data_IF_199473764337
#
_entry.id   IF_199473764337
#
_cell.length_a   1.000
_cell.length_b   1.000
_cell.length_c   1.000
_cell.angle_alpha   90.00
_cell.angle_beta   90.00
_cell.angle_gamma   90.00
#
_symmetry.space_group_name_H-M   'P 1'
#
loop_
_entity.id
_entity.type
_entity.pdbx_description
1 polymer ?
#
# COMPACT_ATOMS: atom_id res chain seq x y z
N UNK A 1 9.55 17.23 -19.11
CA UNK A 1 9.07 15.96 -17.88
C UNK A 1 7.52 15.26 -18.60
N UNK A 2 6.53 16.46 -19.40
CA UNK A 2 5.59 16.02 -19.92
C UNK A 2 5.34 15.21 -20.11
N UNK A 3 6.13 15.33 -21.92
CA UNK A 3 6.44 14.43 -23.04
C UNK A 3 6.78 12.94 -22.56
N UNK A 4 8.28 13.20 -21.60
CA UNK A 4 8.55 11.63 -20.91
C UNK A 4 7.19 11.03 -20.09
N UNK A 5 6.60 11.56 -19.15
CA UNK A 5 5.43 11.06 -18.80
C UNK A 5 4.23 10.49 -19.74
N UNK A 6 3.96 11.04 -20.81
CA UNK A 6 3.24 10.78 -21.67
C UNK A 6 3.66 9.46 -22.48
N UNK A 7 5.31 9.24 -22.99
CA UNK A 7 5.80 8.89 -23.88
C UNK A 7 5.17 7.17 -22.85
N UNK A 8 5.96 7.57 -21.81
CA UNK A 8 5.59 6.34 -20.53
C UNK A 8 4.46 5.53 -20.35
N UNK A 9 3.28 6.60 -20.14
CA UNK A 9 2.44 6.36 -19.94
C UNK A 9 1.14 6.06 -21.22
N UNK A 10 1.10 4.42 -21.75
CA UNK A 10 0.07 4.78 -23.05
C UNK A 10 -1.24 5.21 -22.94
N UNK A 11 -1.16 6.56 -23.85
CA UNK A 11 -2.78 7.28 -24.02
C UNK A 11 -3.84 6.58 -23.52
N UNK A 12 -4.60 6.25 -22.56
CA UNK A 12 -6.28 5.54 -22.73
C UNK A 12 -6.58 5.97 -24.37
N UNK A 13 -7.19 5.20 -24.93
CA UNK A 13 -7.68 5.77 -26.32
C UNK A 13 -8.91 6.31 -25.61
N UNK A 14 -9.15 7.72 -26.48
CA UNK A 14 -10.15 8.64 -26.33
C UNK A 14 -11.86 8.07 -27.12
N UNK A 15 -11.88 7.30 -26.50
CA UNK A 15 -13.59 6.57 -26.34
C UNK A 15 -14.50 6.96 -25.63
N UNK A 16 -14.49 7.45 -24.82
CA UNK A 16 -15.55 8.19 -23.37
C UNK A 16 -15.82 9.46 -22.97
N UNK A 17 -15.24 10.50 -24.02
CA UNK A 17 -15.87 11.80 -23.47
C UNK A 17 -16.52 12.61 -24.35
N UNK A 18 -17.62 11.84 -24.19
CA UNK A 18 -18.92 12.75 -24.89
C UNK A 18 -19.91 12.31 -25.05
N UNK A 19 -20.55 12.22 -23.35
CA UNK A 19 -22.40 11.91 -23.28
C UNK A 19 -22.09 12.84 -22.02
N UNK A 20 -22.87 13.34 -22.31
CA UNK A 20 -23.37 14.76 -20.98
C UNK A 20 -24.29 14.58 -20.11
N UNK A 21 -23.76 14.70 -19.25
CA UNK A 21 -24.51 15.09 -17.53
C UNK A 21 -25.88 14.55 -17.62
N UNK A 22 -26.58 13.95 -17.20
CA UNK A 22 -27.74 13.65 -16.88
C UNK A 22 -27.43 13.07 -15.25
N UNK A 23 -28.84 13.50 -13.99
CA UNK A 23 -29.05 13.37 -13.03
C UNK A 23 -28.39 12.02 -12.22
N UNK A 24 -28.38 12.02 -10.80
CA UNK A 24 -28.10 11.00 -9.89
C UNK A 24 -29.09 9.83 -10.20
N UNK A 25 -28.68 8.40 -10.70
CA UNK A 25 -28.96 7.27 -10.20
C UNK A 25 -27.71 6.45 -9.92
N UNK A 26 -27.77 5.80 -8.96
CA UNK A 26 -27.17 4.80 -8.17
C UNK A 26 -27.24 3.65 -8.76
N UNK A 27 -26.46 3.55 -10.14
CA UNK A 27 -26.27 1.95 -11.03
C UNK A 27 -25.34 1.24 -10.75
N UNK A 28 -25.40 0.60 -9.78
CA UNK A 28 -24.11 -0.64 -9.42
C UNK A 28 -24.39 -1.95 -10.44
N UNK A 29 -23.74 -1.24 -11.70
CA UNK A 29 -23.36 -2.71 -12.75
C UNK A 29 -22.70 -1.89 -14.08
N UNK A 30 -21.43 -1.91 -13.52
CA UNK A 30 -20.49 -2.63 -14.73
C UNK A 30 -19.43 -3.07 -14.02
N UNK A 31 -19.19 -4.39 -14.15
CA UNK A 31 -18.65 -5.40 -13.85
C UNK A 31 -17.98 -5.69 -14.93
N UNK A 32 -16.39 -4.87 -15.00
CA UNK A 32 -14.86 -5.27 -15.94
C UNK A 32 -14.62 -6.80 -14.96
N UNK A 33 -13.95 -7.20 -15.80
CA UNK A 33 -13.63 -8.17 -15.39
C UNK A 33 -12.73 -8.33 -13.83
N UNK A 34 -13.10 -8.73 -13.13
CA UNK A 34 -12.59 -8.79 -11.41
C UNK A 34 -11.39 -9.48 -11.60
N UNK A 35 -10.05 -8.60 -11.81
CA UNK A 35 -8.83 -9.22 -11.41
C UNK A 35 -8.84 -9.25 -10.02
N UNK A 36 -8.08 -9.96 -9.47
CA UNK A 36 -8.08 -10.07 -8.20
C UNK A 36 -7.45 -8.91 -7.50
N UNK A 37 -7.44 -8.38 -6.35
CA UNK A 37 -6.30 -6.98 -6.15
C UNK A 37 -5.02 -7.61 -5.69
N UNK A 38 -4.16 -6.72 -6.13
CA UNK A 38 -2.82 -7.41 -6.32
C UNK A 38 -1.70 -6.18 -5.49
N UNK A 39 -1.13 -6.58 -4.75
CA UNK A 39 0.09 -5.71 -4.27
C UNK A 39 0.95 -5.75 -5.17
N UNK A 40 1.46 -4.02 -5.94
CA UNK A 40 2.55 -4.01 -7.11
C UNK A 40 3.97 -4.61 -6.59
N UNK A 41 4.88 -5.34 -7.20
CA UNK A 41 5.96 -5.50 -6.50
C UNK A 41 6.92 -4.22 -6.31
N UNK A 42 6.88 -4.14 -4.69
CA UNK A 42 7.67 -2.99 -4.03
C UNK A 42 7.21 -2.31 -3.63
N UNK A 43 6.03 -2.62 -3.73
CA UNK A 43 4.76 -1.70 -2.92
C UNK A 43 4.02 -3.04 -1.58
N UNK A 44 3.44 -2.06 -0.40
CA UNK A 44 3.08 -3.03 0.38
C UNK A 44 1.76 -2.37 0.43
N UNK A 45 0.94 -1.45 0.16
CA UNK A 45 -0.03 -1.15 -0.03
C UNK A 45 -1.00 -2.07 -1.22
N UNK A 46 -2.14 -2.62 -1.73
CA UNK A 46 -2.87 -3.13 -2.68
C UNK A 46 -3.74 -2.03 -3.34
N UNK A 47 -3.60 -2.54 -4.91
CA UNK A 47 -4.04 -1.49 -5.81
C UNK A 47 -5.34 -1.12 -5.53
N UNK A 48 -6.52 -1.89 -5.03
CA UNK A 48 -8.08 -1.28 -4.93
C UNK A 48 -7.69 0.19 -3.69
N UNK A 49 -6.95 0.14 -2.83
CA UNK A 49 -6.48 0.99 -1.93
C UNK A 49 -5.99 2.25 -2.60
N UNK A 50 -4.97 2.09 -3.47
CA UNK A 50 -4.27 3.34 -4.19
C UNK A 50 -5.35 3.66 -5.15
N UNK A 51 -6.40 3.14 -5.42
CA UNK A 51 -7.58 3.85 -6.53
C UNK A 51 -8.27 4.55 -5.92
N UNK A 52 -8.59 4.21 -4.44
CA UNK A 52 -9.87 4.92 -3.73
C UNK A 52 -9.37 5.98 -3.12
N UNK A 53 -7.81 6.49 -3.07
CA UNK A 53 -7.05 7.31 -2.54
C UNK A 53 -7.19 8.51 -3.39
N UNK A 54 -6.96 8.05 -5.27
CA UNK A 54 -6.79 8.58 -6.30
C UNK A 54 -8.41 9.37 -5.87
N UNK A 55 -9.46 9.03 -6.26
CA UNK A 55 -10.67 9.44 -6.29
C UNK A 55 -10.80 10.51 -5.19
N UNK A 56 -10.27 10.88 -4.68
CA UNK A 56 -10.29 11.84 -2.89
C UNK A 56 -9.84 12.85 -3.64
N UNK A 57 -8.79 12.59 -4.51
CA UNK A 57 -7.99 14.28 -5.02
C UNK A 57 -8.45 15.20 -6.03
N UNK A 58 -9.78 15.35 -6.61
CA UNK A 58 -10.83 16.08 -7.70
C UNK A 58 -10.15 17.40 -7.21
N UNK A 59 -9.22 18.35 -7.76
CA UNK A 59 -9.10 19.51 -8.06
C UNK A 59 -9.66 20.16 -8.66
N UNK A 60 -10.33 21.25 -8.38
CA UNK A 60 -11.61 22.58 -9.39
C UNK A 60 -10.35 23.55 -9.69
N UNK A 61 -10.08 23.92 -10.82
CA UNK A 61 -10.19 25.08 -11.31
C UNK A 61 -9.80 24.94 -13.00
N UNK A 62 -10.50 25.95 -13.36
CA UNK A 62 -10.08 26.91 -14.99
C UNK A 62 -10.17 28.45 -14.36
N UNK A 63 -9.48 28.86 -15.37
CA UNK A 63 -9.11 30.64 -15.93
C UNK A 63 -7.68 31.78 -15.75
N UNK A 64 -6.84 31.08 -15.86
CA UNK A 64 -5.38 31.87 -16.05
C UNK A 64 -4.57 30.86 -16.22
N UNK A 65 -3.52 31.37 -17.09
CA UNK A 65 -2.34 31.42 -18.15
C UNK A 65 -1.37 30.16 -17.24
N UNK A 66 -0.96 31.36 -15.71
CA UNK A 66 -0.31 29.96 -15.18
C UNK A 66 -1.59 29.90 -14.11
N UNK A 67 -1.78 28.38 -13.90
CA UNK A 67 -2.68 28.19 -13.25
C UNK A 67 -2.15 28.18 -11.37
N UNK A 68 -0.97 27.85 -11.29
CA UNK A 68 -0.30 27.93 -9.83
C UNK A 68 1.19 28.18 -9.96
N UNK A 69 1.91 28.21 -8.72
CA UNK A 69 3.14 27.39 -8.55
C UNK A 69 3.01 26.16 -7.85
N UNK A 70 3.96 25.47 -7.89
CA UNK A 70 4.54 23.96 -6.92
C UNK A 70 5.96 23.71 -6.76
N UNK A 71 6.35 23.76 -5.32
CA UNK A 71 7.99 23.92 -4.97
C UNK A 71 7.90 22.63 -4.48
N UNK A 72 9.46 22.27 -4.29
CA UNK A 72 10.27 21.27 -3.71
C UNK A 72 10.91 22.21 -2.46
N UNK A 73 10.36 21.97 -0.93
CA UNK A 73 11.72 22.28 0.05
C UNK A 73 12.08 21.68 0.58
N UNK A 74 13.27 21.84 1.20
CA UNK A 74 13.89 20.94 2.23
C UNK A 74 12.99 20.92 3.43
N UNK A 75 13.67 19.64 4.38
CA UNK A 75 12.76 19.69 5.92
C UNK A 75 13.21 21.24 6.92
N UNK A 76 13.86 22.19 5.94
CA UNK A 76 14.42 23.03 7.01
C UNK A 76 12.68 24.34 6.23
N UNK A 77 11.98 23.70 5.69
CA UNK A 77 11.28 24.48 5.41
C UNK A 77 11.75 25.98 3.84
N UNK A 78 12.75 25.65 3.59
CA UNK A 78 13.58 26.21 2.65
C UNK A 78 13.57 25.93 1.29
N UNK A 79 12.54 26.73 0.14
CA UNK A 79 12.33 26.78 -1.04
C UNK A 79 13.50 26.23 -1.66
N UNK A 80 13.80 25.03 -2.42
CA UNK A 80 14.88 24.39 -3.75
C UNK A 80 14.56 24.89 -4.93
N UNK A 81 13.65 24.31 -5.10
CA UNK A 81 13.12 24.74 -6.68
C UNK A 81 11.27 25.25 -6.76
N UNK A 82 11.47 25.69 -7.61
CA UNK A 82 9.89 26.20 -8.02
C UNK A 82 10.02 25.92 -9.54
N UNK A 83 8.81 25.56 -9.75
CA UNK A 83 8.00 25.25 -10.91
C UNK A 83 6.63 26.14 -11.66
N UNK A 84 6.61 26.52 -12.60
CA UNK A 84 5.44 27.67 -12.82
C UNK A 84 4.10 26.16 -13.10
N UNK A 85 3.16 25.89 -13.08
CA UNK A 85 2.07 25.59 -13.59
C UNK A 85 1.10 26.12 -14.73
N UNK A 86 1.52 25.61 -15.85
CA UNK A 86 0.95 25.86 -16.81
C UNK A 86 -0.85 24.93 -17.55
N UNK A 87 -0.83 24.56 -16.76
CA UNK A 87 -1.45 23.44 -17.00
C UNK A 87 -2.80 22.85 -15.83
N UNK A 88 -4.00 23.22 -16.54
CA UNK A 88 -5.20 22.86 -15.17
C UNK A 88 -4.78 21.75 -14.74
N UNK A 89 -4.66 22.10 -13.17
CA UNK A 89 -4.66 21.05 -12.27
C UNK A 89 -3.44 20.28 -12.00
N UNK A 90 -2.57 20.06 -10.49
CA UNK A 90 -1.67 19.67 -10.07
C UNK A 90 -1.61 18.24 -10.65
N UNK A 91 -0.81 18.17 -12.13
CA UNK A 91 -0.88 17.49 -12.81
C UNK A 91 0.65 16.49 -12.07
N UNK A 92 0.45 15.02 -11.71
CA UNK A 92 1.96 14.35 -11.27
C UNK A 92 3.28 14.68 -12.14
N UNK A 93 3.10 14.91 -13.44
CA UNK A 93 4.35 15.68 -14.06
C UNK A 93 5.54 16.89 -13.17
N UNK A 94 4.86 17.33 -12.59
CA UNK A 94 5.16 18.52 -11.80
C UNK A 94 6.13 18.25 -10.49
N UNK A 95 5.44 17.03 -10.16
CA UNK A 95 5.99 16.61 -9.35
C UNK A 95 7.53 15.74 -9.10
N UNK A 96 7.13 14.88 -10.52
CA UNK A 96 8.53 14.36 -11.05
C UNK A 96 9.56 15.47 -11.75
N UNK A 97 9.10 16.63 -12.04
CA UNK A 97 10.18 17.30 -12.85
C UNK A 97 11.10 18.18 -11.48
N UNK A 98 10.08 18.23 -10.18
CA UNK A 98 11.10 19.21 -8.91
C UNK A 98 11.76 17.71 -8.36
N UNK A 99 11.36 16.60 -8.58
CA UNK A 99 11.88 15.52 -8.15
C UNK A 99 13.26 15.04 -9.03
N UNK A 100 12.95 14.98 -10.59
CA UNK A 100 14.31 14.99 -11.22
C UNK A 100 14.95 16.11 -11.55
N UNK A 101 14.66 17.40 -11.07
CA UNK A 101 15.86 18.49 -10.59
C UNK A 101 16.36 18.38 -9.21
N UNK A 102 15.68 17.78 -8.10
CA UNK A 102 16.12 17.29 -7.36
C UNK A 102 17.31 16.32 -7.32
N UNK A 103 17.24 15.33 -7.92
CA UNK A 103 18.15 14.43 -7.51
C UNK A 103 19.45 14.40 -8.49
N UNK A 104 19.15 15.58 -9.47
CA UNK A 104 20.46 15.76 -10.41
C UNK A 104 21.92 16.21 -9.95
N UNK A 105 20.85 16.98 -8.80
CA UNK A 105 22.14 17.94 -8.09
C UNK A 105 22.58 17.06 -6.77
N UNK A 106 22.12 15.88 -6.26
CA UNK A 106 22.49 15.07 -4.67
C UNK A 106 23.20 14.08 -5.65
N UNK A 107 24.12 13.71 -4.60
CA UNK A 107 24.95 12.34 -4.59
C UNK A 107 24.16 10.80 -4.88
N UNK A 108 24.35 9.96 -5.91
CA UNK A 108 23.40 8.67 -5.77
C UNK A 108 23.58 7.90 -4.52
N UNK A 109 24.37 7.68 -3.76
CA UNK A 109 24.43 7.06 -2.66
C UNK A 109 23.45 7.48 -1.58
N UNK A 110 22.66 8.67 -1.70
CA UNK A 110 22.43 9.30 -0.61
C UNK A 110 20.96 8.30 -0.50
N UNK A 111 20.48 8.50 0.79
CA UNK A 111 18.74 8.22 0.92
C UNK A 111 18.07 9.40 0.98
N UNK A 112 16.99 9.40 0.14
CA UNK A 112 16.12 10.56 -0.17
C UNK A 112 14.74 10.45 0.64
N UNK A 113 14.02 10.77 1.53
CA UNK A 113 12.38 11.43 2.21
C UNK A 113 12.04 12.13 1.19
N UNK A 114 10.86 11.46 0.45
CA UNK A 114 9.87 12.43 -0.12
C UNK A 114 8.56 12.44 0.55
N UNK A 115 8.24 13.79 1.21
CA UNK A 115 6.96 13.87 1.34
C UNK A 115 5.64 14.65 0.81
N UNK A 116 4.90 14.16 0.31
CA UNK A 116 3.73 15.08 -0.35
C UNK A 116 2.46 14.42 -0.52
N UNK A 117 1.45 15.05 -0.24
CA UNK A 117 0.20 14.52 -0.28
C UNK A 117 -0.59 13.32 -0.59
N UNK A 118 0.19 12.98 -2.01
CA UNK A 118 -0.11 12.34 -3.14
C UNK A 118 0.54 11.12 -2.84
N UNK A 119 2.15 11.44 -2.23
CA UNK A 119 3.35 10.40 -2.08
C UNK A 119 3.19 8.65 -2.66
N UNK A 120 1.71 8.57 -1.65
CA UNK A 120 1.12 6.59 -1.95
C UNK A 120 1.22 6.25 -3.78
N UNK A 121 0.78 7.36 -4.18
CA UNK A 121 0.76 7.54 -5.81
C UNK A 121 1.44 7.77 -6.83
N UNK A 122 2.51 8.49 -6.25
CA UNK A 122 3.88 9.22 -6.71
C UNK A 122 4.80 7.76 -6.55
N UNK A 123 5.04 6.89 -5.66
CA UNK A 123 6.00 5.96 -5.18
C UNK A 123 5.07 4.68 -5.98
N UNK A 124 3.82 4.39 -6.15
CA UNK A 124 3.21 3.43 -6.89
C UNK A 124 3.53 3.82 -8.90
N UNK A 125 3.14 4.99 -9.17
CA UNK A 125 3.66 5.15 -10.58
C UNK A 125 5.05 5.41 -11.15
N UNK A 126 6.01 5.85 -9.86
CA UNK A 126 7.31 5.19 -10.33
C UNK A 126 7.96 4.06 -10.43
N UNK A 127 7.62 3.27 -9.48
CA UNK A 127 7.67 1.51 -10.15
C UNK A 127 7.06 1.16 -11.21
N UNK A 128 5.53 1.15 -10.95
CA UNK A 128 5.11 1.02 -12.31
C UNK A 128 5.25 1.30 -13.55
N UNK A 129 6.09 2.44 -14.11
CA UNK A 129 6.01 3.28 -15.07
C UNK A 129 7.67 3.41 -15.05
N UNK A 130 8.81 2.73 -14.15
CA UNK A 130 10.19 2.83 -13.95
C UNK A 130 10.82 4.24 -14.72
N UNK A 131 10.17 5.31 -13.39
CA UNK A 131 10.45 6.78 -13.96
C UNK A 131 12.08 7.27 -13.44
N UNK A 132 12.67 6.37 -12.63
CA UNK A 132 13.82 6.94 -12.20
C UNK A 132 14.67 5.73 -11.64
N UNK A 133 14.89 4.42 -12.29
CA UNK A 133 15.56 3.64 -12.13
C UNK A 133 16.84 3.53 -11.26
N UNK A 134 17.61 4.64 -11.59
CA UNK A 134 18.91 4.64 -11.15
C UNK A 134 18.63 5.15 -9.45
N UNK A 135 17.55 5.81 -8.84
CA UNK A 135 17.22 5.78 -7.43
C UNK A 135 16.82 4.79 -6.65
N UNK A 136 15.97 3.68 -7.65
CA UNK A 136 15.37 2.49 -6.92
C UNK A 136 15.64 2.08 -5.66
N UNK A 137 14.87 2.27 -4.54
CA UNK A 137 15.64 1.71 -2.97
C UNK A 137 16.07 2.92 -2.37
N UNK A 138 16.42 3.65 -2.78
CA UNK A 138 16.96 5.16 -2.33
C UNK A 138 16.08 5.94 -2.09
N UNK A 139 15.01 6.23 -2.50
CA UNK A 139 13.71 7.19 -1.92
C UNK A 139 12.52 6.38 -1.21
N UNK A 140 12.58 7.04 -0.02
CA UNK A 140 11.17 6.67 1.11
C UNK A 140 10.42 7.59 0.85
N UNK A 141 9.21 7.41 0.86
CA UNK A 141 7.72 8.13 0.29
C UNK A 141 7.01 8.18 1.84
N UNK A 142 6.39 9.20 1.77
CA UNK A 142 5.36 9.58 2.74
C UNK A 142 4.14 10.45 2.76
N UNK A 143 3.00 10.38 3.24
CA UNK A 143 2.20 11.17 3.28
C UNK A 143 2.35 12.53 4.20
N UNK A 144 2.43 13.88 3.76
CA UNK A 144 2.25 14.96 5.08
C UNK A 144 1.09 14.61 6.10
N UNK A 145 1.40 15.00 7.23
CA UNK A 145 0.74 14.31 8.62
C UNK A 145 -0.77 15.02 8.63
N UNK A 146 -0.84 15.89 8.18
CA UNK A 146 -2.38 16.26 8.03
C UNK A 146 -3.05 15.76 7.17
N UNK A 147 -2.61 15.64 5.96
CA UNK A 147 -3.09 15.36 4.41
C UNK A 147 -3.16 12.97 4.72
N UNK A 148 -2.36 12.67 5.64
CA UNK A 148 -2.43 11.08 5.46
C UNK A 148 -4.04 10.61 6.21
N UNK A 149 -4.27 11.54 6.75
CA UNK A 149 -6.06 11.22 7.42
C UNK A 149 -7.12 11.48 6.52
N UNK A 150 -6.56 11.76 4.94
CA UNK A 150 -7.69 11.64 3.82
C UNK A 150 -6.88 10.38 3.33
N UNK A 151 -6.59 9.75 3.56
CA UNK A 151 -6.18 8.82 3.01
C UNK A 151 -6.91 7.02 3.40
N UNK A 152 -6.94 6.21 2.77
CA UNK A 152 -7.01 5.16 3.35
C UNK A 152 -6.47 4.55 4.42
N UNK A 153 -7.43 3.74 5.81
CA UNK A 153 -6.44 3.68 6.68
C UNK A 153 -5.24 2.39 6.38
N UNK A 154 -5.02 1.79 5.22
CA UNK A 154 -3.96 0.77 4.99
C UNK A 154 -2.67 1.64 4.45
N UNK A 155 -3.29 2.71 3.71
CA UNK A 155 -2.28 3.87 3.40
C UNK A 155 -1.51 4.37 4.22
N UNK A 156 -2.37 5.03 5.16
CA UNK A 156 -1.61 5.80 6.53
C UNK A 156 -0.99 4.64 7.32
N UNK A 157 -0.96 3.32 7.25
CA UNK A 157 -0.38 2.64 8.20
C UNK A 157 1.31 2.82 7.24
N UNK A 158 1.36 2.68 6.21
CA UNK A 158 2.54 2.40 5.63
C UNK A 158 3.04 4.07 5.47
N UNK A 159 2.29 5.13 5.03
CA UNK A 159 3.01 6.28 4.33
C UNK A 159 2.48 7.59 5.32
N UNK A 160 2.26 6.91 6.83
CA UNK A 160 1.97 8.31 7.50
C UNK A 160 3.37 8.39 8.17
N UNK A 161 4.15 9.48 8.78
CA UNK A 161 5.25 9.72 8.64
C UNK A 161 5.45 9.40 10.61
N UNK A 162 4.29 9.35 11.10
CA UNK A 162 4.21 8.90 12.83
C UNK A 162 4.51 7.68 12.83
N UNK A 163 4.38 6.46 11.73
CA UNK A 163 3.66 5.43 11.92
C UNK A 163 5.43 5.07 11.58
N UNK A 164 6.18 5.87 10.68
CA UNK A 164 7.67 5.29 10.16
C UNK A 164 8.92 6.00 11.12
N UNK A 165 9.64 5.25 11.31
CA UNK A 165 11.15 5.28 12.11
C UNK A 165 11.71 6.45 11.30
N UNK A 166 11.51 6.58 10.39
CA UNK A 166 12.84 6.98 9.08
C UNK A 166 12.31 8.80 8.80
N UNK A 167 11.31 9.07 9.40
CA UNK A 167 10.47 10.58 9.49
C UNK A 167 10.96 11.89 10.53
N UNK A 168 11.21 10.73 11.20
CA UNK A 168 11.47 11.56 12.73
C UNK A 168 10.29 12.06 13.19
N UNK A 169 10.35 13.34 13.67
CA UNK A 169 9.22 14.52 13.84
C UNK A 169 8.57 15.71 12.76
N UNK A 170 8.82 15.15 11.26
CA UNK A 170 8.93 15.76 10.47
C UNK A 170 7.41 15.95 10.05
N UNK A 171 6.81 16.66 9.78
CA UNK A 171 5.50 17.01 9.29
C UNK A 171 4.87 16.65 7.78
N UNK A 172 5.88 17.46 6.66
CA UNK A 172 5.66 17.43 5.30
C UNK A 172 5.16 18.75 4.98
N UNK A 173 4.65 20.19 5.82
CA UNK A 173 3.67 21.05 5.82
C UNK A 173 4.79 22.07 5.32
N UNK A 174 5.44 22.14 5.18
CA UNK A 174 6.99 22.85 4.59
C UNK A 174 6.40 23.86 3.25
N UNK A 175 5.48 23.28 2.52
CA UNK A 175 4.92 24.21 1.34
C UNK A 175 3.66 24.95 1.47
N UNK A 176 2.62 24.55 3.00
CA UNK A 176 1.59 25.25 3.21
C UNK A 176 2.44 26.24 3.86
N UNK A 177 3.28 26.24 4.78
CA UNK A 177 3.83 27.31 5.14
C UNK A 177 4.75 28.29 4.46
N UNK A 178 5.30 28.30 3.66
CA UNK A 178 5.82 28.66 2.15
C UNK A 178 4.66 29.55 1.52
N UNK A 179 3.63 28.88 1.22
CA UNK A 179 2.33 29.61 0.82
C UNK A 179 1.94 30.48 1.41
N UNK A 180 1.75 30.18 2.89
CA UNK A 180 1.27 31.60 3.69
C UNK A 180 2.05 32.46 3.70
N UNK A 181 3.46 32.41 3.69
CA UNK A 181 4.33 34.08 3.01
C UNK A 181 4.10 33.96 1.80
N UNK A 182 3.73 33.66 0.41
CA UNK A 182 3.41 34.31 -0.39
C UNK A 182 1.74 34.93 -0.29
N UNK A 183 1.15 34.89 0.56
CA UNK A 183 -0.13 34.60 0.28
C UNK A 183 -0.78 36.39 -0.18
N UNK A 184 0.08 37.04 0.37
CA UNK A 184 0.08 38.39 0.34
C UNK A 184 0.63 39.34 -1.04
N UNK A 185 1.26 38.20 -1.81
CA UNK A 185 1.49 38.51 -3.55
C UNK A 185 0.14 38.57 -4.15
N UNK A 186 -0.63 37.47 -3.81
CA UNK A 186 -1.47 37.40 -4.81
C UNK A 186 -2.47 38.07 -5.81
N UNK A 187 -2.72 39.49 -4.59
CA UNK A 187 -3.72 39.86 -5.28
C UNK A 187 -2.67 41.02 -6.33
N UNK A 188 -1.11 41.55 -6.09
CA UNK A 188 -0.57 41.83 -6.60
C UNK A 188 0.08 40.95 -8.12
N UNK A 189 0.17 39.79 -8.38
CA UNK A 189 0.70 39.38 -8.88
C UNK A 189 -0.12 38.76 -10.12
N UNK A 190 -1.38 38.45 -9.72
CA UNK A 190 -2.95 38.50 -10.67
C UNK A 190 -3.38 39.71 -11.84
N UNK A 191 -2.49 40.76 -11.52
CA UNK A 191 -2.62 41.61 -12.61
C UNK A 191 -1.49 42.15 -13.05
N UNK A 192 -0.22 41.67 -12.70
CA UNK A 192 1.14 41.60 -13.19
C UNK A 192 1.19 40.93 -14.23
N UNK A 193 2.34 41.54 -15.35
CA UNK A 193 2.53 40.31 -16.65
C UNK A 193 3.35 38.98 -16.18
N UNK A 194 4.05 38.34 -17.25
CA UNK A 194 4.72 36.87 -17.00
C UNK A 194 5.92 37.17 -16.24
N UNK A 195 6.71 38.06 -16.70
CA UNK A 195 8.19 38.40 -16.15
C UNK A 195 8.32 38.51 -15.04
N UNK A 196 7.12 39.80 -14.69
CA UNK A 196 7.67 40.56 -13.59
C UNK A 196 7.23 39.61 -12.63
N UNK A 197 5.76 38.94 -12.45
CA UNK A 197 5.43 37.95 -11.41
C UNK A 197 6.85 37.13 -11.16
N UNK A 198 7.31 36.34 -12.63
CA UNK A 198 8.49 35.55 -12.28
C UNK A 198 9.30 35.74 -11.19
N UNK A 199 9.67 37.35 -11.49
CA UNK A 199 11.26 37.88 -10.88
C UNK A 199 10.70 38.58 -9.43
N UNK A 200 9.41 38.64 -9.29
CA UNK A 200 8.60 38.99 -7.44
C UNK A 200 8.22 37.74 -6.48
N UNK A 201 8.22 36.27 -7.63
CA UNK A 201 8.28 35.47 -6.56
C UNK A 201 9.73 35.07 -6.50
N UNK A 202 10.84 35.24 -7.55
CA UNK A 202 11.70 34.98 -7.25
C UNK A 202 12.34 35.41 -6.01
N UNK A 203 12.08 36.63 -5.75
CA UNK A 203 13.15 38.09 -5.25
C UNK A 203 12.36 37.28 -3.61
N UNK A 204 10.91 37.02 -3.72
CA UNK A 204 10.36 36.86 -2.27
C UNK A 204 10.97 35.33 -1.88
N UNK A 205 10.80 34.54 -2.52
CA UNK A 205 11.51 33.05 -2.32
C UNK A 205 12.87 33.06 -1.73
N UNK A 206 13.90 34.17 -2.19
CA UNK A 206 15.44 33.99 -2.17
C UNK A 206 15.27 34.77 -0.58
N UNK A 207 14.39 35.89 -0.75
CA UNK A 207 14.15 36.54 0.93
C UNK A 207 13.64 35.67 1.92
N UNK A 208 12.52 35.27 1.79
CA UNK A 208 11.89 34.10 2.70
C UNK A 208 13.49 32.96 3.24
N UNK A 209 14.46 32.46 1.89
CA UNK A 209 15.42 31.89 2.25
C UNK A 209 16.65 32.79 3.29
N UNK A 210 16.87 33.59 2.93
CA UNK A 210 17.61 34.61 3.55
C UNK A 210 17.29 34.67 4.98
N UNK A 211 15.70 34.91 5.40
CA UNK A 211 15.24 35.09 6.76
C UNK A 211 15.43 34.10 7.67
N UNK A 212 15.26 32.86 6.94
CA UNK A 212 15.47 31.23 7.89
C UNK A 212 16.58 31.28 8.24
N UNK A 213 17.56 31.73 7.15
CA UNK A 213 18.63 30.85 7.41
C UNK A 213 19.41 31.61 8.56
N UNK A 214 18.90 32.98 8.67
CA UNK A 214 19.10 33.66 10.15
C UNK A 214 18.51 33.20 11.64
N UNK A 215 17.33 32.40 11.35
CA UNK A 215 16.98 31.58 11.98
C UNK A 215 17.38 30.51 12.89
N UNK A 216 17.98 29.69 11.59
CA UNK A 216 17.94 28.20 12.07
C UNK A 216 18.41 27.53 13.59
N UNK A 217 19.64 28.59 13.62
CA UNK A 217 19.62 28.09 15.21
C UNK A 217 18.87 28.05 16.38
N UNK A 218 17.92 28.53 16.19
CA UNK A 218 16.72 28.94 17.23
C UNK A 218 15.94 27.80 16.75
N UNK A 219 15.78 27.69 15.36
CA UNK A 219 15.13 26.47 14.87
C UNK A 219 14.94 25.21 15.25
N UNK A 220 16.13 24.82 15.53
CA UNK A 220 17.03 24.18 15.86
C UNK A 220 16.97 23.72 17.53
N UNK A 221 17.10 24.43 18.11
CA UNK A 221 16.91 24.78 19.29
C UNK A 221 15.23 23.87 19.80
N UNK A 222 15.15 24.51 19.43
CA UNK A 222 13.18 24.59 19.49
C UNK A 222 12.71 23.23 19.42
N UNK A 223 13.54 22.18 18.12
CA UNK A 223 13.52 21.50 17.52
C UNK A 223 13.60 20.29 18.47
N UNK A 224 14.77 20.89 19.38
CA UNK A 224 15.53 19.89 20.13
C UNK A 224 14.61 19.44 21.41
N UNK A 225 14.60 21.03 21.90
CA UNK A 225 13.06 21.17 23.16
C UNK A 225 12.21 20.17 22.97
N UNK A 226 11.33 20.44 21.64
CA UNK A 226 10.66 19.41 21.24
C UNK A 226 10.49 17.70 21.22
N UNK A 227 11.74 17.37 20.64
CA UNK A 227 11.92 16.15 21.04
C UNK A 227 12.00 15.53 22.08
N UNK A 228 12.87 16.36 23.38
CA UNK A 228 13.46 16.04 24.62
C UNK A 228 11.98 16.10 25.34
N UNK A 229 10.78 17.30 24.96
CA UNK A 229 9.67 16.67 25.48
C UNK A 229 8.94 15.84 25.13
N UNK A 230 8.25 15.29 23.69
CA UNK A 230 8.22 14.23 23.33
C UNK A 230 8.54 12.69 24.22
N UNK A 231 10.04 12.82 24.27
CA UNK A 231 10.18 11.42 24.15
C UNK A 231 9.96 11.31 25.89
N UNK A 232 10.00 12.42 26.65
CA UNK A 232 9.28 12.30 28.63
C UNK A 232 7.67 12.38 28.21
N UNK A 233 7.24 12.26 27.74
CA UNK A 233 5.57 12.31 27.79
C UNK A 233 5.33 10.70 26.92
N UNK A 234 6.11 10.30 25.69
CA UNK A 234 6.09 9.19 25.51
C UNK A 234 6.54 7.83 26.69
N UNK A 235 7.43 8.10 27.83
CA UNK A 235 8.11 7.61 28.66
C UNK A 235 6.68 7.19 29.86
N UNK A 236 6.68 8.66 29.60
CA UNK A 236 5.12 8.38 30.75
C UNK A 236 3.81 7.65 30.40
N UNK A 237 3.48 7.57 29.25
CA UNK A 237 2.28 6.65 28.55
C UNK A 237 3.24 5.38 27.85
N UNK A 238 3.79 5.03 27.88
CA UNK A 238 4.95 3.53 27.98
C UNK A 238 4.51 2.76 29.52
N UNK A 239 4.76 3.70 30.30
CA UNK A 239 4.28 2.95 31.79
C UNK A 239 5.58 1.16 32.06
N UNK A 240 4.98 0.34 32.08
CA UNK A 240 5.50 -0.83 32.50
C UNK A 240 5.17 -1.39 30.62
N UNK A 241 4.93 -0.88 29.78
CA UNK A 241 4.43 -1.54 28.65
C UNK A 241 5.76 -1.60 27.90
N UNK A 242 6.45 -2.87 27.15
CA UNK A 242 7.21 -3.09 26.76
C UNK A 242 7.48 -2.26 24.71
N UNK A 243 8.16 -1.95 24.77
CA UNK A 243 8.45 -0.99 23.60
C UNK A 243 8.06 -2.34 22.19
N UNK A 244 8.99 -3.23 22.69
CA UNK A 244 9.11 -4.21 21.45
C UNK A 244 8.04 -4.97 21.21
N UNK A 245 6.61 -5.57 22.23
CA UNK A 245 6.02 -6.15 22.33
C UNK A 245 4.74 -5.20 21.28
N UNK A 246 4.76 -3.54 21.82
CA UNK A 246 3.76 -2.81 20.76
C UNK A 246 4.51 -2.70 19.30
N UNK A 247 5.75 -2.90 18.95
CA UNK A 247 6.44 -2.75 17.75
C UNK A 247 6.22 -3.84 16.93
N UNK A 248 6.03 -5.13 18.02
CA UNK A 248 5.72 -6.49 17.35
C UNK A 248 3.95 -6.80 17.08
N UNK A 249 3.00 -6.07 17.59
CA UNK A 249 1.82 -5.95 16.97
C UNK A 249 1.37 -5.18 16.34
N UNK A 250 2.04 -3.88 16.08
CA UNK A 250 1.80 -3.37 14.78
C UNK A 250 2.50 -3.96 13.62
N UNK A 251 3.73 -4.25 13.78
CA UNK A 251 3.90 -5.18 11.94
C UNK A 251 2.68 -6.41 12.01
N UNK A 252 2.54 -7.01 13.23
CA UNK A 252 1.30 -8.08 12.93
C UNK A 252 -0.18 -7.39 12.04
N UNK A 253 -0.36 -6.14 12.99
CA UNK A 253 -1.46 -4.84 12.57
C UNK A 253 -1.09 -4.74 10.88
N UNK A 254 0.24 -4.11 10.50
CA UNK A 254 0.52 -3.84 8.86
C UNK A 254 0.37 -4.92 8.30
N UNK A 255 0.70 -6.37 8.70
CA UNK A 255 0.77 -7.36 7.43
C UNK A 255 -0.95 -7.92 7.50
N UNK A 256 -1.15 -7.62 8.91
CA UNK A 256 -3.27 -8.36 8.18
C UNK A 256 -3.84 -7.26 7.67
N UNK A 257 -4.05 -6.13 7.72
CA UNK A 257 -4.44 -4.96 6.98
C UNK A 257 -3.91 -4.66 5.62
N UNK A 258 -2.92 -5.35 5.06
CA UNK A 258 -1.88 -5.29 4.04
C UNK A 258 -2.25 -5.91 2.80
N UNK A 259 -3.16 -7.12 3.75
CA UNK A 259 -3.59 -8.35 2.86
C UNK A 259 -4.89 -7.86 1.65
N UNK A 260 -4.25 -8.47 0.32
CA UNK A 260 -5.33 -8.22 -0.76
C UNK A 260 -6.52 -8.12 -0.27
N UNK A 261 -7.29 -7.28 -0.97
CA UNK A 261 -8.44 -7.58 -0.99
C UNK A 261 -9.08 -9.04 -1.50
N UNK A 262 -10.03 -9.95 -1.20
CA UNK A 262 -10.46 -11.27 -1.85
C UNK A 262 -11.64 -10.42 -2.36
N UNK A 263 -11.95 -10.64 -3.48
CA UNK A 263 -13.33 -10.16 -4.67
C UNK A 263 -14.19 -11.51 -4.90
N UNK A 264 -15.21 -10.83 -5.20
CA UNK A 264 -16.41 -12.22 -5.20
C UNK A 264 -15.87 -12.65 -6.76
N UNK A 265 -16.12 -14.39 -6.89
CA UNK A 265 -15.61 -14.77 -8.15
C UNK A 265 -16.67 -15.31 -8.63
N UNK A 266 -16.87 -15.84 -9.73
CA UNK A 266 -18.11 -16.95 -10.10
C UNK A 266 -17.25 -18.36 -9.99
N UNK A 267 -16.29 -19.04 -9.50
CA UNK A 267 -15.62 -19.88 -9.80
C UNK A 267 -14.97 -20.42 -8.52
N UNK A 268 -15.08 -19.41 -7.79
CA UNK A 268 -13.93 -19.89 -6.67
C UNK A 268 -14.74 -21.43 -5.70
N UNK A 269 -15.72 -21.53 -5.57
CA UNK A 269 -16.04 -22.76 -4.90
C UNK A 269 -15.62 -23.94 -5.66
N UNK A 270 -15.73 -23.91 -6.99
CA UNK A 270 -15.44 -24.85 -8.02
C UNK A 270 -13.41 -24.70 -8.09
N UNK A 271 -12.89 -24.11 -8.40
CA UNK A 271 -11.49 -24.24 -7.52
C UNK A 271 -10.78 -24.26 -6.21
N UNK A 272 -11.48 -24.10 -5.10
CA UNK A 272 -11.17 -24.55 -3.77
C UNK A 272 -11.46 -26.35 -3.64
N UNK A 273 -12.47 -26.73 -4.46
CA UNK A 273 -13.02 -28.17 -4.59
C UNK A 273 -11.95 -28.98 -5.00
N UNK A 274 -11.45 -28.11 -6.16
CA UNK A 274 -10.50 -28.90 -6.87
C UNK A 274 -8.91 -28.91 -6.41
N UNK A 275 -8.65 -27.55 -5.56
CA UNK A 275 -7.69 -28.00 -4.76
C UNK A 275 -7.89 -29.24 -3.74
N UNK A 276 -8.35 -29.00 -2.90
CA UNK A 276 -8.83 -30.12 -1.61
C UNK A 276 -9.24 -31.86 -2.37
N UNK A 277 -9.60 -31.90 -4.19
CA UNK A 277 -9.58 -33.46 -4.89
C UNK A 277 -8.09 -33.61 -5.47
N UNK A 278 -7.17 -32.34 -5.26
CA UNK A 278 -5.84 -32.11 -6.03
C UNK A 278 -5.40 -32.92 -4.39
N UNK A 279 -5.72 -32.27 -2.98
CA UNK A 279 -4.83 -32.51 -1.75
C UNK A 279 -5.39 -34.62 -1.71
N UNK A 280 -6.86 -34.74 -2.35
CA UNK A 280 -6.96 -35.73 -1.64
C UNK A 280 -6.88 -36.99 -2.46
N UNK A 281 -5.63 -36.67 -4.21
CA UNK A 281 -5.22 -37.41 -5.39
C UNK A 281 -4.02 -37.69 -4.40
N UNK A 282 -3.16 -36.56 -3.42
CA UNK A 282 -1.88 -36.43 -3.45
C UNK A 282 -1.54 -37.92 -2.61
N UNK A 283 -2.54 -37.77 -1.78
CA UNK A 283 -3.09 -38.59 -0.47
C UNK A 283 -3.11 -40.19 -0.51
N UNK A 284 -4.00 -40.24 -1.52
CA UNK A 284 -4.26 -41.80 -2.14
C UNK A 284 -2.81 -41.64 -2.48
N UNK A 285 -1.86 -41.49 -3.30
CA UNK A 285 -0.88 -41.60 -3.82
C UNK A 285 0.57 -42.04 -2.79
N UNK A 286 0.44 -41.06 -1.74
CA UNK A 286 1.26 -40.97 -0.86
C UNK A 286 1.05 -42.53 0.45
N UNK A 287 -0.32 -43.18 0.05
CA UNK A 287 -1.09 -44.10 1.19
C UNK A 287 -0.78 -45.38 -0.39
N UNK A 288 -0.72 -45.46 -1.44
CA UNK A 288 0.05 -46.12 -1.94
C UNK A 288 2.02 -46.75 -2.19
N UNK A 289 2.70 -45.38 -1.83
CA UNK A 289 3.76 -45.46 -2.12
C UNK A 289 3.78 -46.34 -0.49
N UNK A 290 3.62 -45.93 0.75
CA UNK A 290 3.66 -46.78 1.84
C UNK A 290 3.63 -47.59 2.21
N UNK A 291 2.31 -48.27 1.05
CA UNK A 291 2.07 -49.27 1.46
C UNK A 291 3.52 -50.40 0.14
N UNK A 292 4.37 -49.89 -0.62
CA UNK A 292 4.89 -50.55 -1.18
C UNK A 292 5.65 -50.50 -0.48
N UNK A 293 6.24 -49.50 -0.24
CA UNK A 293 7.14 -49.28 0.67
C UNK A 293 7.15 -50.49 2.20
N UNK A 294 6.01 -50.63 2.82
CA UNK A 294 5.79 -51.34 3.57
C UNK A 294 5.87 -52.75 3.32
N UNK A 295 5.74 -53.10 1.90
CA UNK A 295 5.40 -54.59 1.52
C UNK A 295 7.09 -55.24 0.93
N UNK A 296 7.55 -54.04 0.45
CA UNK A 296 9.20 -54.53 0.62
C UNK A 296 10.14 -54.14 1.61
N UNK A 297 9.65 -53.55 2.93
CA UNK A 297 10.27 -53.71 4.24
C UNK A 297 10.22 -54.98 4.90
N UNK A 298 8.83 -55.85 4.80
CA UNK A 298 8.58 -57.17 5.14
C UNK A 298 9.34 -57.98 4.04
N UNK A 299 9.57 -57.94 2.76
CA UNK A 299 10.25 -58.66 2.23
C UNK A 299 11.23 -59.18 2.12
N UNK A 300 12.43 -57.91 3.02
CA UNK A 300 13.80 -57.83 3.38
C UNK A 300 13.83 -58.70 4.62
N UNK A 301 12.92 -58.64 5.56
CA UNK A 301 12.96 -59.03 6.77
C UNK A 301 13.51 -60.46 6.75
N UNK A 302 13.23 -61.26 5.89
CA UNK A 302 13.34 -62.51 5.78
C UNK A 302 15.06 -62.92 5.56
N UNK A 303 15.81 -61.87 4.99
CA UNK A 303 17.29 -61.74 4.83
C UNK A 303 17.92 -61.67 5.95
N UNK A 304 19.23 -62.09 6.32
CA UNK A 304 20.02 -61.55 7.65
C UNK A 304 21.07 -60.81 7.02
N UNK A 305 21.23 -60.53 5.82
CA UNK A 305 22.23 -59.12 5.14
C UNK A 305 21.51 -57.76 4.70
N UNK A 306 20.55 -58.03 5.09
CA UNK A 306 19.86 -56.80 4.43
C UNK A 306 19.34 -55.18 5.09
N UNK A 307 20.31 -55.18 6.33
CA UNK A 307 19.94 -54.39 7.31
C UNK A 307 20.31 -52.74 6.83
N UNK A 308 21.54 -52.62 6.11
CA UNK A 308 21.57 -50.87 5.20
C UNK A 308 20.26 -50.85 4.48
N UNK A 309 19.69 -51.91 4.02
CA UNK A 309 18.80 -51.44 2.71
C UNK A 309 17.42 -51.51 3.76
N UNK A 310 17.57 -52.34 4.64
CA UNK A 310 16.10 -51.67 5.79
C UNK A 310 16.33 -50.59 6.34
N UNK A 311 17.32 -49.90 6.62
CA UNK A 311 17.31 -48.44 7.13
C UNK A 311 16.62 -47.74 6.52
N UNK A 312 17.28 -47.58 5.21
CA UNK A 312 17.16 -46.81 4.14
C UNK A 312 15.85 -46.44 3.84
N UNK A 313 15.49 -47.83 3.52
CA UNK A 313 13.45 -48.02 3.22
C UNK A 313 12.71 -46.98 4.72
N UNK A 314 13.32 -47.37 5.38
CA UNK A 314 12.51 -47.12 7.11
C UNK A 314 12.70 -45.45 6.80
N UNK A 315 13.58 -45.21 6.58
CA UNK A 315 13.62 -43.72 6.53
C UNK A 315 13.30 -43.22 5.64
N UNK A 316 12.88 -43.95 4.20
CA UNK A 316 11.67 -43.52 2.93
C UNK A 316 10.16 -43.52 3.75
N UNK A 317 10.18 -45.00 4.24
CA UNK A 317 8.40 -44.99 5.08
C UNK A 317 8.15 -43.71 6.32
N UNK A 318 9.47 -43.46 6.83
CA UNK A 318 8.87 -41.87 7.93
C UNK A 318 9.00 -40.80 7.51
N UNK A 319 9.57 -40.48 6.23
CA UNK A 319 9.50 -38.96 5.16
C UNK A 319 8.26 -39.44 4.82
N UNK A 320 7.68 -40.22 4.16
CA UNK A 320 6.35 -40.47 3.52
C UNK A 320 5.32 -40.33 4.37
N UNK A 321 5.34 -40.58 5.44
CA UNK A 321 4.45 -41.08 6.70
C UNK A 321 4.06 -39.16 7.30
N UNK A 322 5.48 -38.64 7.28
CA UNK A 322 5.10 -36.92 7.74
C UNK A 322 4.91 -36.51 5.99
N UNK A 323 4.68 -36.35 4.95
CA UNK A 323 4.22 -35.89 4.38
C UNK A 323 2.74 -36.47 4.13
N UNK A 324 2.22 -37.24 4.93
CA UNK A 324 1.23 -37.82 4.71
C UNK A 324 0.64 -37.22 5.88
N UNK A 325 0.57 -37.04 6.82
CA UNK A 325 0.25 -36.28 7.90
C UNK A 325 -0.08 -34.96 7.56
N UNK A 326 0.57 -34.37 6.87
CA UNK A 326 0.98 -32.41 6.45
C UNK A 326 -0.58 -32.73 5.64
N UNK A 327 -0.58 -33.33 4.39
CA UNK A 327 -1.67 -33.69 3.50
C UNK A 327 -2.60 -33.73 4.30
N UNK A 328 -3.27 -34.90 5.11
CA UNK A 328 -4.25 -35.03 5.60
C UNK A 328 -4.61 -33.77 6.97
N UNK A 329 -3.51 -33.28 7.74
CA UNK A 329 -3.45 -32.04 8.25
C UNK A 329 -4.59 -30.47 7.20
N UNK A 330 -4.32 -30.33 6.24
CA UNK A 330 -4.35 -29.98 5.00
C UNK A 330 -5.53 -29.88 4.30
N UNK A 331 -6.07 -31.43 4.09
CA UNK A 331 -7.45 -31.32 3.76
C UNK A 331 -8.10 -31.28 4.79
N UNK A 332 -8.08 -31.37 5.84
CA UNK A 332 -9.00 -31.79 6.95
C UNK A 332 -9.23 -30.07 7.33
N UNK A 333 -8.06 -28.90 7.32
CA UNK A 333 -7.96 -27.65 7.61
C UNK A 333 -9.12 -27.10 6.72
N UNK A 334 -9.00 -27.14 5.64
CA UNK A 334 -9.88 -26.67 3.96
C UNK A 334 -11.03 -27.47 4.18
N UNK A 335 -10.84 -28.15 4.55
CA UNK A 335 -13.07 -28.81 4.85
C UNK A 335 -13.48 -28.17 5.54
N UNK A 336 -12.89 -28.11 7.06
CA UNK A 336 -13.45 -27.15 7.97
C UNK A 336 -13.41 -25.74 8.13
N UNK A 337 -12.72 -25.26 7.43
CA UNK A 337 -13.06 -23.95 6.74
C UNK A 337 -14.17 -23.31 6.11
N UNK A 338 -14.43 -24.45 5.09
CA UNK A 338 -15.53 -24.54 4.46
C UNK A 338 -16.74 -25.51 4.95
N UNK A 339 -16.65 -25.52 6.24
CA UNK A 339 -18.23 -26.44 7.03
C UNK A 339 -18.41 -27.47 5.93
N UNK A 340 -17.47 -28.28 5.45
CA UNK A 340 -18.07 -29.63 4.57
C UNK A 340 -17.28 -30.58 5.43
N UNK A 341 -17.38 -30.76 6.62
CA UNK A 341 -17.35 -31.75 7.11
C UNK A 341 -17.63 -32.69 7.30
N UNK A 342 -19.06 -32.89 6.71
CA UNK A 342 -20.24 -33.87 6.85
C UNK A 342 -19.45 -34.64 4.82
N UNK A 343 -19.13 -33.98 3.84
CA UNK A 343 -18.67 -34.03 2.39
C UNK A 343 -17.15 -34.72 2.61
N UNK A 344 -17.12 -35.95 3.20
CA UNK A 344 -15.96 -36.74 3.27
C UNK A 344 -15.31 -37.37 1.16
N UNK A 345 -16.42 -37.73 0.81
CA UNK A 345 -16.49 -38.68 -0.07
C UNK A 345 -16.06 -37.75 -1.59
N UNK A 346 -14.85 -38.22 -1.90
CA UNK A 346 -14.40 -37.58 -3.32
C UNK A 346 -15.48 -37.52 -4.58
N UNK A 347 -16.37 -38.43 -4.80
CA UNK A 347 -17.91 -38.23 -5.13
C UNK A 347 -19.08 -36.74 -4.78
N UNK A 348 -18.90 -36.80 -3.66
CA UNK A 348 -19.31 -35.48 -2.92
C UNK A 348 -18.94 -34.31 -3.17
N UNK A 349 -17.54 -34.11 -3.40
CA UNK A 349 -16.53 -32.79 -3.65
C UNK A 349 -16.85 -32.62 -5.10
N UNK A 350 -16.81 -33.80 -5.48
CA UNK A 350 -17.39 -33.96 -7.19
C UNK A 350 -18.41 -33.16 -7.62
N UNK A 351 -19.67 -33.45 -6.67
CA UNK A 351 -20.85 -32.83 -7.11
C UNK A 351 -20.81 -31.37 -6.57
N UNK A 352 -20.39 -31.13 -5.39
CA UNK A 352 -20.26 -29.73 -5.10
C UNK A 352 -19.46 -28.66 -5.55
N UNK A 353 -18.71 -28.99 -6.70
CA UNK A 353 -18.17 -28.52 -7.14
C UNK A 353 -19.07 -27.44 -8.30
N UNK A 354 -20.15 -28.15 -8.79
CA UNK A 354 -21.08 -27.48 -9.89
C UNK A 354 -22.00 -26.83 -8.73
N UNK A 355 -21.90 -26.80 -7.47
CA UNK A 355 -22.74 -25.94 -6.89
C UNK A 355 -23.02 -24.87 -6.97
N UNK A 356 -23.89 -23.90 -7.09
CA UNK A 356 -24.17 -22.46 -7.05
C UNK A 356 -24.32 -22.00 -5.63
N UNK A 357 -24.47 -23.00 -4.68
CA UNK A 357 -25.00 -22.63 -3.11
C UNK A 357 -23.24 -22.39 -2.76
N UNK A 358 -22.35 -22.96 -2.69
CA UNK A 358 -21.01 -23.08 -2.13
C UNK A 358 -20.21 -21.49 -2.87
N UNK A 359 -20.52 -21.11 -3.86
CA UNK A 359 -19.67 -20.07 -4.81
C UNK A 359 -21.12 -19.03 -3.81
N UNK A 360 -22.57 -18.86 -3.83
CA UNK A 360 -22.82 -17.86 -3.19
C UNK A 360 -22.24 -17.27 -1.67
N UNK A 361 -21.94 -19.03 -0.90
CA UNK A 361 -21.62 -18.97 0.57
C UNK A 361 -20.38 -18.28 0.76
N UNK A 362 -19.35 -18.58 -0.35
CA UNK A 362 -18.06 -17.96 -0.24
C UNK A 362 -18.19 -16.20 -0.84
N UNK A 363 -19.03 -16.00 -1.77
CA UNK A 363 -19.46 -14.77 -2.00
C UNK A 363 -19.88 -14.01 -0.97
N UNK A 364 -20.59 -14.47 -0.01
CA UNK A 364 -21.21 -13.63 1.10
C UNK A 364 -20.56 -13.75 1.95
N UNK A 365 -19.42 -14.77 2.44
CA UNK A 365 -17.96 -14.39 3.42
C UNK A 365 -17.51 -13.29 2.80
N UNK A 366 -16.68 -13.09 1.37
CA UNK A 366 -15.83 -12.05 1.09
C UNK A 366 -16.66 -10.62 0.94
N UNK A 367 -17.90 -10.83 0.94
CA UNK A 367 -18.98 -9.62 1.07
C UNK A 367 -18.95 -8.94 2.44
N UNK A 368 -19.07 -10.07 3.63
CA UNK A 368 -18.93 -9.76 5.29
C UNK A 368 -17.88 -9.21 5.41
N UNK A 369 -16.43 -10.10 5.03
CA UNK A 369 -15.19 -9.55 5.45
C UNK A 369 -14.87 -8.18 4.79
N UNK A 370 -15.30 -7.71 3.68
CA UNK A 370 -15.24 -6.65 3.08
C UNK A 370 -16.27 -5.13 3.88
N UNK A 371 -17.53 -5.79 4.16
CA UNK A 371 -18.26 -4.76 5.11
C UNK A 371 -17.06 -4.56 6.58
N UNK A 372 -16.85 -5.42 7.28
CA UNK A 372 -16.13 -5.93 8.40
C UNK A 372 -14.92 -4.83 8.29
N UNK A 373 -13.89 -4.71 7.27
CA UNK A 373 -12.75 -3.90 7.09
C UNK A 373 -13.56 -2.64 6.92
N UNK A 374 -14.62 -2.09 5.83
CA UNK A 374 -15.10 -0.86 6.01
C UNK A 374 -15.39 -0.41 7.09
N UNK A 375 -16.18 -1.18 8.55
CA UNK A 375 -16.82 -0.61 9.36
C UNK A 375 -15.45 -0.35 10.35
N UNK A 376 -14.35 -1.27 10.38
CA UNK A 376 -13.73 -1.05 11.17
C UNK A 376 -12.74 0.39 10.51
N UNK A 377 -12.58 0.80 9.63
CA UNK A 377 -11.99 1.79 8.45
C UNK A 377 -13.11 3.31 9.22
N UNK A 378 -14.33 3.17 9.48
CA UNK A 378 -15.58 4.11 9.66
C UNK A 378 -15.36 4.06 11.46
N UNK A 379 -15.30 3.34 11.99
CA UNK A 379 -15.16 3.60 13.39
C UNK A 379 -13.81 4.26 14.13
N UNK A 380 -12.88 3.78 13.32
CA UNK A 380 -11.43 4.53 13.57
C UNK A 380 -11.82 6.24 12.92
N UNK A 381 -12.19 6.83 11.57
CA UNK A 381 -12.61 7.71 11.52
C UNK A 381 -13.31 8.53 12.21
N UNK A 382 -14.61 8.04 12.53
CA UNK A 382 -15.34 8.57 13.77
C UNK A 382 -14.97 8.96 15.27
N UNK A 383 -14.37 7.60 15.55
CA UNK A 383 -13.85 7.62 17.12
C UNK A 383 -12.33 8.86 16.73
N UNK A 384 -11.58 9.47 16.02
CA UNK A 384 -10.74 10.29 15.61
C UNK A 384 -11.89 11.89 15.95
N UNK A 385 -13.15 11.99 15.28
CA UNK A 385 -13.67 13.12 15.13
C UNK A 385 -14.40 13.15 16.75
N UNK A 386 -14.66 12.43 16.98
CA UNK A 386 -14.79 12.75 18.53
C UNK A 386 -13.60 13.51 19.48
N UNK A 387 -12.39 12.73 19.27
CA UNK A 387 -11.58 13.29 19.90
C UNK A 387 -10.68 14.53 19.32
N UNK A 388 -11.43 14.91 18.61
CA UNK A 388 -10.83 16.30 17.68
C UNK A 388 -11.65 17.68 18.29
N UNK A 389 -12.84 16.95 19.12
CA UNK A 389 -14.10 17.94 19.71
C UNK A 389 -13.48 18.22 21.43
N UNK A 390 -12.72 17.84 21.60
CA UNK A 390 -12.22 17.08 23.14
C UNK A 390 -11.07 18.29 23.21
N UNK A 391 -10.16 18.85 21.80
CA UNK A 391 -8.40 19.90 22.50
C UNK A 391 -9.07 21.32 22.05
#
# INVERSE_FOLDING_TARGET
MEARVNELRPSQSKGRAEQKWQADEVDDDTSSPLEDDKVETGLDVPNSVLDRCEKLFKALTQYFDDTGVMACLCRHDLPLFLVNMRTAGEKQFYAFALLDALLSELPRHWCIGLLYDIACQIHCSLLKWDFIPEWEGHIEFGVSVFHAYSHQWTCQLWYHPRKSEKWGLSDGEGCERFWSQLKRLIPGLQVTGYHCCLFILDIQAQHITKSKLVTVGQWLKDRVNTVRRQIAEGEEVLDERSVHSLLKQFKDQRAFQSKPVVHQSKNSGAALIDCILALQNTEASLKEQLKELSAELEGLVQNLDTWALQDEINDSVAQTRHSLTQVEGDIKKRTEDLQLTDFNSFKDLQQLKKSAWLNKQLNIWVVLDQLLVKLCACKFELANLDQGHTS
#
